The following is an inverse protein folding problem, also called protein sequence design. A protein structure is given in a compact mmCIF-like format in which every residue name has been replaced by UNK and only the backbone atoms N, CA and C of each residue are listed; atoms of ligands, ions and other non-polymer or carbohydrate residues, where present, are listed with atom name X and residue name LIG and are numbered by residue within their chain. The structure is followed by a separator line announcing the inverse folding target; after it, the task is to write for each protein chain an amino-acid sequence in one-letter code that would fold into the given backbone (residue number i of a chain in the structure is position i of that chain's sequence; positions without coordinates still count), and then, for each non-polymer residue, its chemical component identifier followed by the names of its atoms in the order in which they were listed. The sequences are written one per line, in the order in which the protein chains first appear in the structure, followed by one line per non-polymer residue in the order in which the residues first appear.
data_IF_311396797782
#
_entry.id   IF_311396797782
#
_cell.length_a   1.000
_cell.length_b   1.000
_cell.length_c   1.000
_cell.angle_alpha   90.00
_cell.angle_beta   90.00
_cell.angle_gamma   90.00
#
_symmetry.space_group_name_H-M   'P 1'
#
loop_
_entity.id
_entity.type
_entity.pdbx_description
1 polymer ?
#
# COMPACT_ATOMS: atom_id res chain seq x y z
N UNK A 1 -16.04 11.10 13.35
CA UNK A 1 -15.99 11.17 11.21
C UNK A 1 -15.91 9.31 11.73
N UNK A 2 -16.61 8.49 10.73
CA UNK A 2 -16.32 7.01 10.57
C UNK A 2 -15.25 6.69 9.68
N UNK A 3 -13.63 6.51 10.28
CA UNK A 3 -13.02 6.00 9.46
C UNK A 3 -12.29 4.80 9.32
N UNK A 4 -11.98 3.63 8.33
CA UNK A 4 -12.30 2.90 7.68
C UNK A 4 -10.45 2.49 8.01
N UNK A 5 -9.45 2.04 9.09
CA UNK A 5 -8.46 1.65 9.19
C UNK A 5 -8.15 0.76 8.35
N UNK A 6 -7.23 0.62 7.23
CA UNK A 6 -7.27 -0.68 5.75
C UNK A 6 -5.67 -1.18 6.87
N UNK A 7 -5.36 -2.66 6.75
CA UNK A 7 -4.24 -2.52 6.89
C UNK A 7 -3.69 -4.13 6.73
N UNK A 8 -2.64 -4.82 6.55
CA UNK A 8 -2.02 -6.18 6.09
C UNK A 8 -1.68 -6.51 4.38
N UNK A 9 -2.54 -6.97 4.12
CA UNK A 9 -2.16 -6.65 2.21
C UNK A 9 -1.30 -8.28 1.98
N UNK A 10 -1.35 -7.95 0.63
CA UNK A 10 -0.53 -9.13 -0.14
C UNK A 10 0.93 -9.05 -0.31
N UNK A 11 1.42 -8.03 -0.07
CA UNK A 11 2.97 -7.81 -0.16
C UNK A 11 3.46 -8.54 0.96
N UNK A 12 4.88 -8.29 0.79
CA UNK A 12 6.01 -9.31 1.85
C UNK A 12 6.02 -8.16 2.89
N UNK A 13 5.51 -7.38 2.89
CA UNK A 13 5.79 -6.12 4.50
C UNK A 13 4.06 -6.27 4.88
N UNK A 14 3.84 -7.06 5.04
CA UNK A 14 2.44 -7.83 5.01
C UNK A 14 2.27 -7.58 6.86
N UNK A 15 3.28 -8.08 7.45
CA UNK A 15 3.45 -7.80 9.07
C UNK A 15 4.30 -6.22 9.63
N UNK A 16 4.89 -5.57 8.64
CA UNK A 16 5.04 -4.23 8.72
C UNK A 16 3.89 -3.31 8.88
N UNK A 17 2.82 -3.64 7.96
CA UNK A 17 1.53 -3.00 7.98
C UNK A 17 0.86 -3.15 9.01
N UNK A 18 0.63 -4.57 9.84
CA UNK A 18 -0.12 -4.47 11.04
C UNK A 18 0.75 -3.60 12.43
N UNK A 19 1.95 -3.51 12.06
CA UNK A 19 2.72 -2.88 13.45
C UNK A 19 2.64 -1.09 12.80
N UNK A 20 2.47 -0.90 12.11
CA UNK A 20 2.14 0.74 11.42
C UNK A 20 1.11 1.30 11.96
N UNK A 21 0.01 0.26 11.16
CA UNK A 21 -1.35 -0.12 12.23
C UNK A 21 -1.79 0.47 13.38
N UNK A 22 -1.08 -0.49 13.96
CA UNK A 22 -1.54 -0.07 15.34
C UNK A 22 -0.88 1.12 15.83
N UNK A 23 0.45 1.67 15.45
CA UNK A 23 0.29 2.83 15.97
C UNK A 23 -0.14 4.03 15.60
N UNK A 24 -0.43 3.99 14.40
CA UNK A 24 -2.11 4.73 13.85
C UNK A 24 -3.34 4.46 14.77
N UNK A 25 -3.86 4.16 14.53
CA UNK A 25 -4.79 3.23 15.65
C UNK A 25 -4.77 3.75 16.68
N UNK A 26 -3.74 3.97 17.55
CA UNK A 26 -3.43 4.88 19.01
C UNK A 26 -3.71 5.73 18.72
N UNK A 27 -3.15 7.09 17.43
CA UNK A 27 -3.10 7.83 17.52
C UNK A 27 -4.16 8.97 16.68
N UNK A 28 -5.07 7.87 16.46
CA UNK A 28 -6.63 8.60 15.96
C UNK A 28 -7.36 8.93 16.87
N UNK A 29 -7.84 10.66 16.87
CA UNK A 29 -8.64 10.99 18.29
C UNK A 29 -9.70 10.10 18.81
N UNK A 30 -9.51 10.13 19.60
CA UNK A 30 -11.25 9.57 20.25
C UNK A 30 -12.87 10.53 19.88
N UNK A 31 -12.78 11.16 18.95
CA UNK A 31 -13.60 11.77 18.67
C UNK A 31 -14.55 11.25 17.44
N UNK A 32 -13.23 10.31 17.16
CA UNK A 32 -13.60 9.28 15.86
C UNK A 32 -14.23 8.28 16.17
N UNK A 33 -14.81 7.35 15.11
CA UNK A 33 -14.99 5.91 15.32
C UNK A 33 -14.35 5.66 14.00
N UNK A 34 -13.67 4.31 14.36
CA UNK A 34 -13.02 3.45 13.85
C UNK A 34 -13.18 2.27 13.54
N UNK A 35 -13.74 1.93 12.22
CA UNK A 35 -13.59 0.58 12.20
C UNK A 35 -12.64 0.13 11.14
N UNK A 36 -12.08 -1.43 11.86
CA UNK A 36 -10.63 -1.65 11.63
C UNK A 36 -11.25 -3.00 10.54
N UNK A 37 -10.38 -2.77 9.34
CA UNK A 37 -10.24 -3.73 8.18
C UNK A 37 -9.20 -4.18 8.05
N UNK A 38 -9.01 -5.92 7.78
CA UNK A 38 -7.85 -6.36 7.53
C UNK A 38 -7.81 -6.86 6.44
N UNK A 39 -6.74 -7.05 5.66
CA UNK A 39 -6.52 -7.52 3.92
C UNK A 39 -5.34 -8.75 4.42
N UNK A 40 -6.04 -9.82 4.38
CA UNK A 40 -5.12 -10.72 4.14
C UNK A 40 -4.45 -11.50 3.09
N UNK A 41 -3.33 -12.03 3.61
CA UNK A 41 -2.34 -12.39 2.60
C UNK A 41 -2.64 -12.82 1.32
N UNK A 42 -4.39 -13.88 1.19
CA UNK A 42 -4.51 -14.10 -0.01
C UNK A 42 -5.33 -13.02 -0.61
N UNK A 43 -5.46 -12.02 -0.05
CA UNK A 43 -6.26 -10.49 -0.58
C UNK A 43 -7.54 -10.23 -0.42
N UNK A 44 -8.10 -11.18 0.27
CA UNK A 44 -9.82 -11.33 0.86
C UNK A 44 -9.54 -9.97 1.87
N UNK A 45 -10.57 -9.53 2.14
CA UNK A 45 -10.93 -7.86 3.43
C UNK A 45 -12.08 -8.41 4.33
N UNK A 46 -11.36 -8.44 5.42
CA UNK A 46 -12.20 -9.09 6.57
C UNK A 46 -12.69 -7.68 7.35
N UNK A 47 -13.93 -7.63 7.78
CA UNK A 47 -14.11 -6.64 9.55
C UNK A 47 -13.33 -7.17 10.74
N UNK A 48 -13.37 -6.66 11.40
CA UNK A 48 -12.42 -7.06 12.56
C UNK A 48 -12.65 -6.27 13.88
N UNK A 49 -13.06 -6.99 14.85
CA UNK A 49 -13.97 -6.57 15.96
C UNK A 49 -13.09 -5.23 16.84
N UNK A 50 -14.37 -4.11 17.15
CA UNK A 50 -14.02 -3.69 17.88
C UNK A 50 -13.35 -3.55 19.45
N UNK A 51 -13.03 -4.82 19.90
CA UNK A 51 -12.65 -5.20 20.97
C UNK A 51 -10.94 -5.14 20.50
N UNK A 52 -10.60 -5.49 19.53
CA UNK A 52 -9.26 -5.63 19.13
C UNK A 52 -9.01 -4.14 19.08
N UNK A 53 -9.67 -3.12 18.06
CA UNK A 53 -9.61 -1.75 18.68
C UNK A 53 -8.89 -1.16 20.12
N UNK A 54 -10.17 -1.45 21.00
CA UNK A 54 -9.65 -1.22 22.35
C UNK A 54 -8.74 -1.46 22.54
N UNK A 55 -8.31 -2.60 22.33
CA UNK A 55 -7.22 -3.54 23.20
C UNK A 55 -5.67 -3.14 22.68
N UNK A 56 -5.62 -2.33 21.04
CA UNK A 56 -4.29 -1.74 20.52
C UNK A 56 -4.36 -0.10 21.58
N UNK A 57 -5.71 0.29 21.43
CA UNK A 57 -5.90 2.00 22.02
C UNK A 57 -5.37 1.97 23.98
N UNK A 58 -5.52 0.56 24.68
CA UNK A 58 -5.02 0.87 25.93
C UNK A 58 -3.72 0.46 26.13
N UNK A 59 -3.16 -0.06 24.96
CA UNK A 59 -1.79 -1.68 25.73
C UNK A 59 -1.18 -0.94 24.33
N UNK A 60 0.08 -0.36 24.61
CA UNK A 60 1.19 0.02 23.89
C UNK A 60 1.35 -1.51 23.02
N UNK A 61 1.94 -2.49 23.54
CA UNK A 61 2.67 -3.59 22.94
C UNK A 61 1.63 -4.44 22.30
N UNK A 62 0.43 -4.11 22.76
CA UNK A 62 -0.65 -5.05 21.20
C UNK A 62 0.17 -4.96 20.05
N UNK A 63 -0.28 -5.75 19.18
CA UNK A 63 -0.41 -5.14 17.62
C UNK A 63 -1.54 -6.02 16.94
N UNK A 64 -2.40 -5.12 16.43
CA UNK A 64 -3.30 -5.46 15.05
C UNK A 64 -2.66 -6.86 14.57
N UNK A 65 -4.05 -7.99 14.58
CA UNK A 65 -3.98 -9.26 14.15
C UNK A 65 -4.91 -8.97 12.98
N UNK A 66 -4.99 -9.78 12.36
CA UNK A 66 -6.44 -10.53 11.45
C UNK A 66 -6.94 -11.83 11.60
N UNK A 67 -8.19 -11.60 12.28
CA UNK A 67 -9.03 -13.24 12.23
C UNK A 67 -9.58 -13.22 10.43
N UNK A 68 -9.44 -14.03 9.90
CA UNK A 68 -10.25 -14.27 9.18
C UNK A 68 -11.17 -15.55 9.52
N UNK A 69 -12.96 -14.52 9.35
CA UNK A 69 -13.70 -14.83 9.13
C UNK A 69 -14.94 -14.62 7.82
N UNK A 70 -15.23 -15.74 7.36
CA UNK A 70 -15.69 -15.01 6.25
C UNK A 70 -17.54 -14.82 6.77
N UNK A 71 -18.09 -14.77 8.00
CA UNK A 71 -18.82 -13.84 7.74
C UNK A 71 -18.85 -12.69 8.20
N UNK A 72 -17.53 -12.05 8.22
CA UNK A 72 -17.20 -10.39 7.76
C UNK A 72 -16.31 -10.23 6.64
N UNK A 73 -16.53 -11.16 5.91
CA UNK A 73 -16.15 -10.91 4.43
C UNK A 73 -16.80 -8.96 4.40
N UNK A 74 -15.53 -8.38 3.53
CA UNK A 74 -15.95 -7.02 3.36
C UNK A 74 -15.90 -7.27 1.56
N UNK A 75 -17.22 -6.28 0.88
CA UNK A 75 -17.06 -6.67 -0.64
C UNK A 75 -17.03 -5.18 -0.83
N UNK A 76 -16.04 -4.47 -1.81
CA UNK A 76 -16.18 -3.05 -2.79
C UNK A 76 -16.97 -2.68 -3.63
N UNK A 77 -17.93 -1.51 -3.22
CA UNK A 77 -18.87 -1.38 -4.48
C UNK A 77 -18.62 -0.46 -5.06
N UNK A 78 -18.32 0.02 -6.56
CA UNK A 78 -18.20 0.98 -6.93
C UNK A 78 -19.04 1.70 -7.02
N UNK A 79 -18.53 3.37 -7.03
CA UNK A 79 -19.77 4.63 -7.22
C UNK A 79 -20.75 4.61 -5.86
N UNK A 80 -20.34 3.83 -4.67
CA UNK A 80 -21.39 4.02 -3.81
C UNK A 80 -21.37 4.96 -2.19
N UNK A 81 -19.89 5.65 -2.61
CA UNK A 81 -19.61 6.67 -1.52
C UNK A 81 -19.39 5.93 -0.58
N UNK A 82 -19.91 6.62 1.38
CA UNK A 82 -19.73 5.97 2.33
C UNK A 82 -20.15 4.64 2.79
N UNK A 83 -21.27 3.63 1.61
CA UNK A 83 -21.84 2.31 1.23
C UNK A 83 -20.88 2.20 0.85
N UNK A 84 -19.77 1.96 0.43
CA UNK A 84 -18.74 1.65 -1.04
C UNK A 84 -18.07 0.18 0.12
N UNK A 85 -18.06 -0.08 1.30
CA UNK A 85 -17.68 -0.77 2.00
C UNK A 85 -18.69 -1.59 2.70
N UNK A 86 -19.03 -2.94 2.34
CA UNK A 86 -20.28 -3.47 3.00
C UNK A 86 -19.89 -4.65 3.60
N UNK A 87 -20.14 -5.69 4.33
CA UNK A 87 -20.67 -6.59 5.44
C UNK A 87 -21.90 -7.05 5.75
N UNK A 88 -21.84 -8.54 5.19
CA UNK A 88 -23.17 -9.18 5.07
C UNK A 88 -24.15 -8.43 4.51
N UNK A 89 -24.13 -7.70 3.79
CA UNK A 89 -25.04 -6.86 2.86
C UNK A 89 -25.21 -5.76 3.65
N UNK A 90 -24.40 -5.64 4.60
CA UNK A 90 -24.74 -3.72 5.39
C UNK A 90 -24.34 -3.07 5.33
N UNK A 91 -24.14 -1.87 4.09
CA UNK A 91 -22.96 -0.62 4.68
C UNK A 91 -22.79 -0.28 5.91
N UNK A 92 -20.88 -0.61 6.19
CA UNK A 92 -20.46 0.31 6.87
C UNK A 92 -20.48 2.08 7.00
N UNK A 93 -20.86 2.37 6.63
CA UNK A 93 -21.13 4.05 6.49
C UNK A 93 -19.61 4.88 6.41
N UNK A 94 -18.59 3.86 5.88
CA UNK A 94 -17.73 4.92 6.00
C UNK A 94 -17.45 6.57 5.20
N UNK A 95 -16.86 7.50 6.25
CA UNK A 95 -16.90 8.98 5.75
C UNK A 95 -15.41 8.92 5.38
N UNK A 96 -14.72 8.31 5.50
CA UNK A 96 -13.20 8.16 5.05
C UNK A 96 -11.71 6.39 4.90
N UNK A 97 -11.69 6.64 4.78
CA UNK A 97 -10.86 5.31 4.46
C UNK A 97 -9.02 5.82 4.70
N UNK A 98 -8.16 5.44 6.02
CA UNK A 98 -7.28 5.40 6.21
C UNK A 98 -6.18 3.92 5.68
N UNK A 99 -5.76 3.81 4.67
CA UNK A 99 -4.95 2.88 4.54
C UNK A 99 -3.53 2.77 4.77
N UNK A 100 -3.42 1.71 5.62
CA UNK A 100 -2.29 1.68 5.97
C UNK A 100 -1.16 0.08 5.49
N UNK A 101 -0.82 0.24 4.34
CA UNK A 101 -0.39 -0.53 3.59
C UNK A 101 0.93 -0.60 3.12
N UNK A 102 1.89 -1.67 2.82
CA UNK A 102 2.93 -1.14 2.65
C UNK A 102 3.41 -2.40 1.02
N UNK A 103 4.02 -1.89 0.46
CA UNK A 103 4.22 -2.62 -1.05
C UNK A 103 3.11 -2.68 -2.55
N UNK A 104 3.20 -3.63 -2.98
CA UNK A 104 2.31 -3.71 -3.74
C UNK A 104 1.55 -3.98 -3.46
N UNK A 105 0.62 -3.80 -4.36
CA UNK A 105 -1.02 -3.40 -3.86
C UNK A 105 -1.15 -2.11 -2.59
N UNK A 106 -0.87 -1.85 -1.96
CA UNK A 106 -0.36 -1.05 -1.03
C UNK A 106 -0.33 0.64 -1.48
N UNK A 107 0.95 0.54 -2.15
CA UNK A 107 1.91 2.19 -2.38
C UNK A 107 1.60 2.37 -4.37
N UNK A 108 1.14 1.19 -4.92
CA UNK A 108 1.35 1.39 -6.35
C UNK A 108 0.24 2.05 -7.12
N UNK A 109 -0.60 2.25 -6.57
CA UNK A 109 -2.10 2.60 -7.20
C UNK A 109 -3.12 2.02 -7.04
N UNK A 110 -2.86 0.65 -6.84
CA UNK A 110 -4.10 -0.42 -7.22
C UNK A 110 -5.61 0.30 -6.20
N UNK A 111 -4.91 0.07 -4.72
CA UNK A 111 -5.93 0.66 -3.45
C UNK A 111 -6.30 1.44 -4.24
N UNK A 112 -5.76 2.91 -4.16
CA UNK A 112 -6.20 4.00 -4.78
C UNK A 112 -7.00 3.81 -5.49
N UNK A 113 -7.21 3.33 -6.84
CA UNK A 113 -8.09 3.55 -7.68
C UNK A 113 -9.03 2.76 -7.52
N UNK A 114 -8.88 1.77 -6.70
CA UNK A 114 -10.30 1.14 -6.05
C UNK A 114 -11.14 2.17 -5.36
N UNK A 115 -10.39 2.59 -4.64
CA UNK A 115 -10.79 3.72 -3.71
C UNK A 115 -11.53 5.41 -4.65
N UNK A 116 -11.07 5.29 -5.52
CA UNK A 116 -11.83 6.80 -6.17
C UNK A 116 -12.56 5.93 -7.02
N UNK A 117 -12.79 4.53 -7.58
CA UNK A 117 -14.01 3.85 -8.27
C UNK A 117 -14.92 3.47 -7.49
N UNK A 118 -14.93 3.55 -5.93
CA UNK A 118 -15.86 3.67 -4.92
C UNK A 118 -16.17 4.98 -5.01
N UNK A 119 -15.73 6.00 -5.46
CA UNK A 119 -16.16 7.52 -4.77
C UNK A 119 -15.80 7.63 -3.50
N UNK A 120 -15.35 6.72 -2.56
CA UNK A 120 -14.98 7.05 -1.39
C UNK A 120 -13.37 7.94 -0.64
N UNK A 121 -13.66 9.31 -0.19
CA UNK A 121 -12.25 9.54 -0.36
C UNK A 121 -11.28 8.80 1.15
N UNK A 122 -10.28 8.75 0.63
CA UNK A 122 -9.13 7.95 1.82
C UNK A 122 -7.65 9.33 1.87
N UNK A 123 -6.93 8.77 2.67
CA UNK A 123 -6.15 9.31 3.11
C UNK A 123 -4.68 9.26 2.21
N UNK A 124 -3.61 9.71 1.37
CA UNK A 124 -2.54 9.27 0.59
C UNK A 124 -2.77 9.81 -0.26
N UNK A 125 -1.69 9.58 -1.28
CA UNK A 125 -1.53 10.22 -2.98
C UNK A 125 -3.19 9.76 -3.82
N UNK A 126 -2.95 10.18 -4.57
CA UNK A 126 -3.99 9.66 -6.15
C UNK A 126 -3.30 8.23 -6.70
N UNK A 127 -4.18 7.62 -7.39
CA UNK A 127 -3.63 6.54 -8.10
C UNK A 127 -2.50 6.44 -8.68
N UNK A 128 -2.68 7.93 -9.75
CA UNK A 128 -1.46 8.17 -10.59
C UNK A 128 0.16 8.57 -10.17
N UNK A 129 0.07 9.06 -8.76
CA UNK A 129 1.26 10.00 -8.18
C UNK A 129 1.59 8.73 -6.97
N UNK A 130 0.89 7.68 -6.83
CA UNK A 130 1.47 6.53 -6.15
C UNK A 130 2.17 5.36 -7.34
N UNK A 131 1.55 5.21 -8.28
CA UNK A 131 1.89 4.02 -9.47
C UNK A 131 3.21 4.79 -9.67
N UNK A 132 3.55 6.42 -10.44
CA UNK A 132 4.91 6.66 -10.34
C UNK A 132 5.41 6.54 -9.34
N UNK A 133 5.26 6.98 -8.35
CA UNK A 133 6.56 6.79 -7.30
C UNK A 133 7.16 5.43 -7.09
N UNK A 134 6.14 4.59 -7.00
CA UNK A 134 6.61 2.83 -7.06
C UNK A 134 7.67 2.63 -8.05
N UNK A 135 7.27 3.40 -9.17
CA UNK A 135 8.05 2.68 -9.90
C UNK A 135 9.82 4.11 -9.99
N UNK A 136 10.51 3.33 -9.63
CA UNK A 136 11.75 4.04 -9.13
C UNK A 136 12.38 4.75 -10.69
N UNK A 137 11.61 3.84 -11.81
CA UNK A 137 12.74 4.35 -13.40
C UNK A 137 12.06 5.66 -13.77
N UNK A 138 10.43 5.66 -13.37
CA UNK A 138 9.69 6.53 -14.21
C UNK A 138 9.96 7.60 -13.01
N UNK A 139 9.84 7.87 -11.79
CA UNK A 139 10.21 8.58 -10.93
C UNK A 139 11.31 9.44 -11.22
N UNK A 140 12.40 8.64 -11.27
CA UNK A 140 13.84 9.44 -11.98
C UNK A 140 13.60 10.26 -12.73
N UNK A 141 13.05 9.64 -13.75
CA UNK A 141 12.70 10.20 -15.23
C UNK A 141 11.69 11.30 -15.24
N UNK A 142 10.86 11.34 -14.27
CA UNK A 142 10.04 12.68 -14.00
C UNK A 142 10.89 13.82 -13.04
N UNK A 143 11.72 12.79 -12.26
CA UNK A 143 12.20 14.13 -11.52
C UNK A 143 13.40 14.77 -12.15
N UNK A 144 13.98 14.31 -13.32
CA UNK A 144 14.85 14.34 -14.53
C UNK A 144 14.23 15.37 -15.75
N UNK A 145 13.36 15.44 -15.66
CA UNK A 145 12.37 16.30 -16.83
C UNK A 145 11.92 17.33 -16.18
N UNK A 146 12.27 17.74 -14.34
CA UNK A 146 11.75 19.25 -13.88
C UNK A 146 12.94 19.62 -13.65
N UNK A 147 14.01 18.89 -13.86
CA UNK A 147 15.35 19.88 -13.37
C UNK A 147 15.51 19.14 -11.83
N UNK A 148 15.09 18.42 -11.23
CA UNK A 148 15.50 17.90 -10.23
C UNK A 148 16.43 17.19 -10.06
N UNK A 149 17.70 17.52 -9.39
CA UNK A 149 18.97 16.22 -9.03
C UNK A 149 18.88 14.81 -8.88
N UNK A 150 18.76 13.80 -9.35
CA UNK A 150 18.72 12.66 -9.34
C UNK A 150 20.29 11.89 -9.26
N UNK A 151 20.45 10.96 -8.30
CA UNK A 151 21.93 9.76 -8.52
C UNK A 151 21.75 9.09 -9.75
N UNK A 152 22.86 9.35 -10.27
CA UNK A 152 23.11 8.76 -11.32
C UNK A 152 22.47 6.83 -11.57
N UNK A 153 22.04 6.44 -12.25
CA UNK A 153 21.22 5.40 -12.11
C UNK A 153 20.99 4.71 -14.03
N UNK A 154 21.30 3.27 -14.22
CA UNK A 154 21.08 2.76 -15.05
C UNK A 154 19.85 1.83 -14.69
N UNK A 155 18.73 1.47 -15.88
CA UNK A 155 17.95 0.52 -15.61
C UNK A 155 18.25 -0.85 -16.55
N UNK A 156 18.36 -1.64 -16.05
CA UNK A 156 18.35 -3.43 -16.99
C UNK A 156 16.82 -3.71 -17.32
N UNK A 157 16.53 -4.16 -18.68
CA UNK A 157 14.68 -4.70 -19.04
C UNK A 157 15.13 -6.34 -18.69
N UNK A 158 14.59 -6.52 -18.39
CA UNK A 158 14.24 -8.18 -18.62
C UNK A 158 14.68 -9.09 -19.55
N UNK A 159 14.32 -8.06 -20.86
CA UNK A 159 15.16 -9.29 -22.11
C UNK A 159 16.09 -8.86 -21.73
N UNK A 160 16.83 -8.29 -21.27
CA UNK A 160 18.58 -8.14 -21.36
C UNK A 160 19.13 -9.35 -20.20
N UNK A 161 18.34 -9.52 -19.59
CA UNK A 161 18.76 -10.83 -18.57
C UNK A 161 18.49 -12.26 -18.73
N UNK A 162 18.26 -12.55 -20.14
CA UNK A 162 17.83 -13.38 -20.84
C UNK A 162 18.71 -14.40 -22.20
N UNK A 163 19.67 -13.19 -22.16
CA UNK A 163 20.76 -12.90 -23.35
C UNK A 163 21.84 -13.05 -22.63
N UNK A 164 22.80 -13.81 -21.93
CA UNK A 164 24.18 -13.59 -21.84
C UNK A 164 25.17 -12.95 -22.25
N UNK A 165 25.34 -12.81 -23.58
CA UNK A 165 26.47 -11.86 -23.81
C UNK A 165 25.67 -10.45 -23.82
N UNK A 166 24.63 -9.88 -23.94
CA UNK A 166 23.75 -8.71 -24.04
C UNK A 166 24.25 -8.55 -22.84
N UNK A 167 23.42 -9.74 -21.59
CA UNK A 167 24.14 -9.01 -20.04
C UNK A 167 25.00 -9.08 -19.68
N UNK A 168 26.06 -9.53 -20.12
CA UNK A 168 27.40 -9.57 -19.85
C UNK A 168 28.11 -7.77 -20.44
N UNK A 169 27.51 -7.73 -21.77
CA UNK A 169 28.03 -6.31 -22.02
C UNK A 169 26.95 -4.92 -21.20
N UNK A 170 26.04 -5.45 -21.04
CA UNK A 170 25.15 -4.26 -19.79
C UNK A 170 25.81 -4.19 -18.76
N UNK A 171 26.55 -5.30 -17.97
CA UNK A 171 27.16 -4.88 -16.83
C UNK A 171 28.65 -4.19 -16.98
N UNK A 172 29.46 -4.57 -17.99
CA UNK A 172 30.40 -3.90 -18.08
C UNK A 172 30.48 -2.14 -18.45
N UNK A 173 29.13 -1.91 -19.11
CA UNK A 173 29.02 -0.50 -19.59
C UNK A 173 28.43 0.00 -18.33
N UNK A 174 27.69 -0.62 -17.73
CA UNK A 174 26.76 -0.18 -16.62
C UNK A 174 28.38 0.31 -15.07
N UNK A 175 29.36 -0.86 -14.81
CA UNK A 175 30.55 -0.77 -13.86
C UNK A 175 31.15 0.62 -14.61
N UNK A 176 31.39 0.77 -15.54
CA UNK A 176 32.06 2.21 -16.52
C UNK A 176 31.42 4.03 -16.19
N UNK A 177 30.13 3.03 -16.17
CA UNK A 177 29.19 4.57 -16.43
C UNK A 177 29.04 5.44 -14.73
N UNK A 178 29.13 3.69 -13.49
CA UNK A 178 28.22 4.42 -12.30
C UNK A 178 29.73 4.14 -11.03
N UNK A 179 30.75 3.02 -11.67
CA UNK A 179 31.40 2.30 -10.52
C UNK A 179 30.75 2.30 -9.81
N UNK A 180 32.32 2.02 -8.45
CA UNK A 180 31.35 1.24 -6.96
C UNK A 180 32.20 1.78 -6.13
N UNK A 181 31.00 1.64 -5.24
CA UNK A 181 30.39 0.61 -4.74
C UNK A 181 28.71 1.49 -5.77
N UNK A 182 27.70 0.74 -5.86
CA UNK A 182 26.78 0.70 -6.54
C UNK A 182 25.41 -0.35 -5.75
N UNK A 183 23.89 0.43 -5.67
CA UNK A 183 23.37 -0.45 -5.13
C UNK A 183 21.70 -1.05 -6.44
N UNK A 184 21.67 -2.39 -6.17
CA UNK A 184 20.90 -3.23 -7.71
C UNK A 184 19.89 -3.09 -6.79
N UNK A 185 18.27 -2.61 -7.52
CA UNK A 185 17.10 -2.63 -6.77
C UNK A 185 15.88 -3.15 -7.48
N UNK A 186 15.04 -3.85 -7.43
CA UNK A 186 14.16 -3.80 -8.18
C UNK A 186 13.21 -2.57 -9.02
N UNK A 187 12.50 -2.07 -9.96
CA UNK A 187 11.68 -0.87 -10.08
C UNK A 187 10.67 -0.93 -9.39
N UNK A 188 10.25 -1.71 -9.66
CA UNK A 188 8.66 -2.02 -8.30
C UNK A 188 8.65 -3.01 -7.92
#
# INVERSE_FOLDING_TARGET
MNIALIYGGRSGEHEISLISASAVARGISAENTVTLIGIAKDGKWYLQSQEQYNKIRTNENETLTIIENEDALITVLPGANKDSLICNGKSLNIDVVFPVLHGTYGEDGKIQGLFEMANIPYVGCTHISSAITMDKEKTKMIWQSVGLPVVPYVCMKRSVMLDSVIYDSFIEETEKELGYPMFVKPCC
#
